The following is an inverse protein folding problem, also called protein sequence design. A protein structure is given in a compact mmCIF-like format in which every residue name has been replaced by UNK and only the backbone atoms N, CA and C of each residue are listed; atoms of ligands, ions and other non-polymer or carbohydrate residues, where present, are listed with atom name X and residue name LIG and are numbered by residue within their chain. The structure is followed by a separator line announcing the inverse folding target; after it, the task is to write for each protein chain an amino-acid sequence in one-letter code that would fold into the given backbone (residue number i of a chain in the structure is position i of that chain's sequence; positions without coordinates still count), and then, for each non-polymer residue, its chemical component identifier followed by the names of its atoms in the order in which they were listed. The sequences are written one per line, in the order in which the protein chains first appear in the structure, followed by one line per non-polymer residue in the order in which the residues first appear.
data_IF_736249612067
#
_entry.id   IF_736249612067
#
_cell.length_a   1.000
_cell.length_b   1.000
_cell.length_c   1.000
_cell.angle_alpha   90.00
_cell.angle_beta   90.00
_cell.angle_gamma   90.00
#
_symmetry.space_group_name_H-M   'P 1'
#
loop_
_entity.id
_entity.type
_entity.pdbx_description
1 polymer ?
#
# COMPACT_ATOMS: atom_id res chain seq x y z
N UNK A 1 3.56 -28.28 -15.31
CA UNK A 1 3.58 -27.14 -15.16
C UNK A 1 3.20 -26.56 -13.76
N UNK A 2 4.44 -26.12 -12.59
CA UNK A 2 3.90 -25.74 -10.93
C UNK A 2 3.17 -24.77 -11.26
N UNK A 3 2.13 -24.46 -11.51
CA UNK A 3 1.63 -22.89 -11.01
C UNK A 3 1.69 -22.57 -9.67
N UNK A 4 2.65 -21.39 -9.79
CA UNK A 4 3.01 -20.60 -8.67
C UNK A 4 1.61 -20.34 -7.91
N UNK A 5 1.85 -20.54 -6.85
CA UNK A 5 0.49 -19.95 -6.01
C UNK A 5 0.12 -18.11 -6.00
N UNK A 6 -0.91 -17.62 -6.45
CA UNK A 6 -0.97 -16.57 -6.07
C UNK A 6 -1.57 -15.74 -4.82
N UNK A 7 -0.44 -14.87 -4.62
CA UNK A 7 -0.91 -13.46 -3.00
C UNK A 7 -1.55 -12.47 -3.46
N UNK A 8 -2.64 -12.01 -3.86
CA UNK A 8 -3.14 -11.07 -3.83
C UNK A 8 -2.82 -9.66 -2.68
N UNK A 9 -2.27 -8.91 -2.92
CA UNK A 9 -1.75 -7.83 -1.50
C UNK A 9 -2.39 -6.53 -2.36
N UNK A 10 -3.06 -6.28 -1.34
CA UNK A 10 -3.76 -4.66 -0.91
C UNK A 10 -3.31 -4.08 -0.59
N UNK A 11 -2.29 -2.67 -0.80
CA UNK A 11 -2.08 -1.55 -0.58
C UNK A 11 -2.67 -0.24 -0.83
N UNK A 12 -2.11 0.70 0.41
CA UNK A 12 -2.11 2.48 0.17
C UNK A 12 -0.69 3.03 0.20
N UNK A 13 -0.40 3.71 -0.73
CA UNK A 13 1.25 4.50 -0.18
C UNK A 13 0.57 5.03 0.89
N UNK A 14 -0.18 5.82 1.51
CA UNK A 14 -0.11 6.79 2.52
C UNK A 14 -0.78 5.93 3.79
N UNK A 15 -0.60 4.60 3.62
CA UNK A 15 -0.38 3.25 5.11
C UNK A 15 0.96 3.20 5.17
N UNK A 16 1.25 3.54 6.28
CA UNK A 16 2.84 3.19 6.93
C UNK A 16 3.04 1.56 7.40
N UNK A 17 1.51 0.94 8.10
CA UNK A 17 1.92 -0.69 7.94
C UNK A 17 1.99 -1.23 6.52
N UNK A 18 1.40 -0.20 5.71
CA UNK A 18 2.30 -1.29 3.79
C UNK A 18 3.32 -0.74 3.28
N UNK A 19 3.56 0.13 3.83
CA UNK A 19 5.12 0.28 3.73
C UNK A 19 6.31 -0.82 4.83
N UNK A 20 5.64 -0.51 6.22
CA UNK A 20 6.52 -1.68 6.56
C UNK A 20 6.41 -3.10 6.31
N UNK A 21 5.51 -3.41 5.20
CA UNK A 21 5.53 -4.56 4.75
C UNK A 21 5.98 -5.03 3.69
N UNK A 22 6.09 -4.30 3.12
CA UNK A 22 6.62 -3.93 1.40
C UNK A 22 7.89 -4.88 1.08
N UNK A 23 8.82 -4.98 2.05
CA UNK A 23 10.05 -5.58 1.74
C UNK A 23 9.77 -6.97 2.10
N UNK A 24 9.22 -7.47 3.42
CA UNK A 24 8.43 -8.84 3.64
C UNK A 24 7.84 -9.13 3.00
N UNK A 25 6.87 -8.71 1.99
CA UNK A 25 5.89 -9.59 0.96
C UNK A 25 6.74 -9.84 -0.35
N UNK A 26 7.95 -8.40 -0.77
CA UNK A 26 8.78 -9.38 -1.56
C UNK A 26 10.01 -10.49 -1.10
N UNK A 27 10.11 -10.89 0.18
CA UNK A 27 10.65 -11.96 0.51
C UNK A 27 10.04 -13.04 0.53
N UNK A 28 8.68 -13.32 0.36
CA UNK A 28 7.54 -14.22 0.03
C UNK A 28 7.90 -14.83 -1.21
N UNK A 29 7.89 -13.62 -2.49
CA UNK A 29 8.44 -14.13 -3.87
C UNK A 29 9.75 -14.65 -3.70
N UNK A 30 10.35 -14.55 -2.99
CA UNK A 30 12.66 -15.16 -3.07
C UNK A 30 12.30 -16.44 -2.22
N UNK A 31 11.15 -16.13 -1.07
CA UNK A 31 11.82 -17.82 -0.03
C UNK A 31 10.64 -18.68 -0.83
N UNK A 32 9.56 -18.43 -1.30
CA UNK A 32 9.00 -19.70 -1.52
C UNK A 32 7.99 -19.16 -3.40
N UNK A 33 7.78 -20.42 -3.97
CA UNK A 33 7.21 -20.60 -5.28
C UNK A 33 5.59 -19.86 -5.18
N UNK A 34 5.45 -18.77 -4.73
CA UNK A 34 4.41 -17.95 -4.79
C UNK A 34 4.72 -16.59 -6.01
N UNK A 35 3.83 -16.05 -6.84
CA UNK A 35 3.55 -14.64 -7.29
C UNK A 35 3.13 -13.45 -6.66
N UNK A 36 3.42 -12.87 -6.42
CA UNK A 36 2.35 -11.31 -5.58
C UNK A 36 1.87 -10.68 -6.64
N UNK A 37 0.29 -10.51 -6.58
CA UNK A 37 -0.30 -9.38 -6.91
C UNK A 37 -0.50 -8.51 -6.66
N UNK A 38 0.01 -7.03 -6.75
CA UNK A 38 -0.01 -6.25 -5.68
C UNK A 38 -1.17 -5.15 -6.47
N UNK A 39 -2.33 -4.75 -5.30
CA UNK A 39 -3.47 -4.00 -6.29
C UNK A 39 -3.39 -3.35 -5.18
N UNK A 40 -4.26 -1.76 -5.90
CA UNK A 40 -4.38 -0.91 -5.07
C UNK A 40 -5.39 -0.94 -4.07
N UNK A 41 -5.60 -0.16 -2.63
CA UNK A 41 -6.56 0.01 -2.10
C UNK A 41 -7.00 1.24 -1.35
N UNK A 42 -7.61 2.24 -2.00
CA UNK A 42 -7.27 3.90 -1.38
C UNK A 42 -8.10 4.27 -0.25
N UNK A 43 -7.37 4.18 1.19
CA UNK A 43 -8.04 4.50 2.12
C UNK A 43 -8.75 5.43 2.49
N UNK A 44 -10.19 5.59 2.76
CA UNK A 44 -11.10 6.55 3.13
C UNK A 44 -10.78 6.67 4.52
N UNK A 45 -9.49 7.66 4.77
CA UNK A 45 -9.21 7.78 6.81
C UNK A 45 -10.40 8.38 7.30
N UNK A 46 -10.78 9.43 6.68
CA UNK A 46 -11.62 10.29 7.14
C UNK A 46 -12.97 9.91 7.66
N UNK A 47 -13.47 8.80 7.06
CA UNK A 47 -14.29 8.16 7.42
C UNK A 47 -15.00 7.25 8.83
N UNK A 48 -13.40 7.11 9.08
CA UNK A 48 -13.26 6.01 10.30
C UNK A 48 -12.16 7.00 11.52
N UNK A 49 -10.69 7.70 10.63
CA UNK A 49 -10.10 7.77 11.78
C UNK A 49 -10.54 10.07 11.76
N UNK A 50 -11.36 10.42 11.48
CA UNK A 50 -11.33 11.63 10.90
C UNK A 50 -10.51 12.44 10.42
N UNK A 51 -10.63 13.77 9.64
CA UNK A 51 -9.51 14.79 9.25
C UNK A 51 -8.61 15.54 9.76
N UNK A 52 -7.44 15.50 9.71
CA UNK A 52 -6.52 16.60 10.40
C UNK A 52 -5.73 17.48 9.24
N UNK A 53 -5.29 18.56 9.46
CA UNK A 53 -3.82 19.19 8.95
C UNK A 53 -2.93 20.02 9.80
N UNK A 54 -1.78 19.23 9.69
CA UNK A 54 -0.93 20.58 10.96
C UNK A 54 0.23 21.21 9.94
N UNK A 55 0.34 22.18 10.82
CA UNK A 55 1.37 22.86 9.92
C UNK A 55 2.64 22.36 9.65
N UNK A 56 3.96 23.08 9.19
CA UNK A 56 5.13 22.85 8.97
C UNK A 56 6.34 22.48 10.56
N UNK A 57 5.79 22.93 11.66
CA UNK A 57 6.50 22.38 12.92
C UNK A 57 5.20 21.77 13.54
N UNK A 58 4.23 20.85 12.83
CA UNK A 58 3.53 19.90 13.48
C UNK A 58 2.31 19.96 14.34
N UNK A 59 2.34 21.63 14.21
CA UNK A 59 0.56 22.22 15.49
C UNK A 59 -0.60 21.72 14.49
N UNK A 60 -1.49 21.56 14.96
CA UNK A 60 -2.78 21.25 14.30
C UNK A 60 -3.31 22.52 14.14
N UNK A 61 -3.62 22.82 13.18
CA UNK A 61 -4.23 24.32 12.29
C UNK A 61 -5.66 23.36 12.15
N UNK A 62 -5.96 22.61 12.28
CA UNK A 62 -7.60 22.01 11.90
C UNK A 62 -7.91 20.31 12.02
N UNK A 63 -8.79 20.09 12.96
CA UNK A 63 -9.01 18.99 12.75
C UNK A 63 -10.77 18.56 13.17
N UNK A 64 -11.01 17.56 12.71
CA UNK A 64 -12.54 16.96 13.27
C UNK A 64 -12.26 15.49 13.83
N UNK A 65 -11.38 15.15 14.40
CA UNK A 65 -10.66 13.83 15.60
C UNK A 65 -11.46 14.02 16.72
N UNK A 66 -11.84 13.37 17.42
CA UNK A 66 -12.54 13.27 18.51
C UNK A 66 -11.14 12.48 19.39
N UNK A 67 -10.94 12.61 20.43
CA UNK A 67 -9.93 12.49 21.38
C UNK A 67 -9.65 11.17 21.70
N UNK A 68 -10.69 9.80 21.33
CA UNK A 68 -10.55 8.43 20.59
C UNK A 68 -9.73 8.51 19.80
N UNK A 69 -9.98 8.86 18.28
CA UNK A 69 -8.97 9.07 17.11
C UNK A 69 -8.31 9.30 17.29
N UNK A 70 -7.49 10.91 18.01
CA UNK A 70 -6.56 10.86 17.92
C UNK A 70 -5.56 10.44 18.58
N UNK A 71 -6.20 9.20 20.20
CA UNK A 71 -5.19 8.41 20.87
C UNK A 71 -4.74 7.07 19.98
N UNK A 72 -5.47 6.82 19.03
CA UNK A 72 -5.58 5.97 17.96
C UNK A 72 -3.87 6.02 17.27
N UNK A 73 -4.19 7.06 16.80
CA UNK A 73 -3.55 8.18 15.29
C UNK A 73 -2.11 8.21 15.62
N UNK A 74 -1.88 8.57 17.43
CA UNK A 74 -1.09 8.88 18.22
C UNK A 74 -0.31 7.17 18.13
N UNK A 75 -0.89 6.38 18.80
CA UNK A 75 -0.53 5.17 18.91
C UNK A 75 0.33 4.59 17.76
N UNK A 76 -0.78 4.65 16.50
CA UNK A 76 -0.55 3.80 15.14
C UNK A 76 0.91 4.84 14.40
N UNK A 77 1.24 5.95 14.90
CA UNK A 77 2.88 6.53 14.26
C UNK A 77 3.89 6.51 15.60
N UNK A 78 3.33 6.10 16.69
CA UNK A 78 4.40 5.42 17.84
C UNK A 78 4.88 4.33 16.94
N UNK A 79 3.84 3.40 17.20
CA UNK A 79 4.47 1.81 16.92
C UNK A 79 4.86 2.10 15.25
N UNK A 80 4.55 2.59 14.37
CA UNK A 80 5.26 2.34 13.17
C UNK A 80 6.44 3.19 13.12
N UNK A 81 6.83 4.10 13.59
CA UNK A 81 7.94 4.59 13.92
C UNK A 81 8.94 3.88 14.45
N UNK A 82 8.71 3.17 15.72
CA UNK A 82 9.31 1.97 16.39
C UNK A 82 9.81 0.94 15.34
N UNK A 83 8.64 0.27 14.66
CA UNK A 83 9.06 -0.43 13.59
C UNK A 83 10.10 -0.16 12.50
N UNK A 84 9.66 0.94 11.98
CA UNK A 84 10.34 1.52 10.55
C UNK A 84 12.11 1.46 11.14
N UNK A 85 12.54 2.51 12.45
CA UNK A 85 13.49 1.84 13.28
C UNK A 85 14.61 1.20 13.35
N UNK A 86 13.74 0.50 13.21
CA UNK A 86 14.64 -1.31 13.60
C UNK A 86 14.62 -1.82 12.01
N UNK A 87 14.21 -0.98 10.80
CA UNK A 87 14.71 -1.67 9.33
C UNK A 87 15.50 -0.23 8.42
N UNK A 88 16.07 0.23 9.23
CA UNK A 88 16.70 1.57 9.04
C UNK A 88 15.57 2.22 7.79
N UNK A 89 14.09 2.41 8.31
CA UNK A 89 13.34 3.45 7.43
C UNK A 89 13.01 4.20 8.06
N UNK A 90 12.45 5.20 7.19
CA UNK A 90 11.91 6.71 8.20
C UNK A 90 10.50 6.85 7.79
N UNK A 91 10.09 6.92 8.65
CA UNK A 91 8.39 7.19 8.64
C UNK A 91 7.94 9.11 9.37
N UNK A 92 7.89 9.99 8.75
CA UNK A 92 7.46 11.16 8.99
C UNK A 92 5.79 11.12 8.76
N UNK A 93 5.05 11.71 10.08
CA UNK A 93 3.81 11.71 9.44
C UNK A 93 3.32 12.70 8.61
N UNK A 94 2.69 11.99 7.98
CA UNK A 94 1.70 13.14 6.38
C UNK A 94 1.16 14.73 7.28
N UNK A 95 1.19 15.90 7.11
CA UNK A 95 0.94 17.18 7.27
C UNK A 95 -0.56 17.26 6.90
N UNK A 96 -1.15 16.43 5.95
CA UNK A 96 -2.82 15.97 5.74
C UNK A 96 -2.95 14.96 5.49
N UNK A 97 -4.38 14.93 4.79
CA UNK A 97 -4.55 13.74 4.81
C UNK A 97 -4.77 13.35 3.06
N UNK A 98 -3.71 12.52 2.78
CA UNK A 98 -3.62 12.62 1.15
C UNK A 98 -4.64 11.92 0.00
N UNK A 99 -5.00 12.45 -0.92
CA UNK A 99 -5.46 11.57 -1.98
C UNK A 99 -4.52 10.47 -2.86
N UNK A 100 -4.25 9.11 -2.13
CA UNK A 100 -3.40 8.09 -3.12
C UNK A 100 -3.35 7.84 -4.65
N UNK A 101 -4.63 8.45 -4.65
CA UNK A 101 -5.33 7.42 -6.01
C UNK A 101 -4.45 7.57 -7.27
N UNK A 102 -3.83 8.71 -7.29
CA UNK A 102 -2.99 8.95 -8.25
C UNK A 102 -1.60 8.25 -8.31
N UNK A 103 -1.09 8.08 -7.01
CA UNK A 103 0.04 7.14 -7.22
C UNK A 103 -0.03 5.75 -7.39
N UNK A 104 -1.71 5.64 -6.95
CA UNK A 104 -2.38 4.02 -7.01
C UNK A 104 -2.18 3.91 -8.60
N UNK A 105 -2.83 4.39 -9.43
CA UNK A 105 -2.89 4.56 -10.68
C UNK A 105 -1.63 4.29 -11.27
N UNK A 106 -0.67 5.18 -10.92
CA UNK A 106 0.81 4.99 -11.30
C UNK A 106 1.28 3.45 -10.91
N UNK A 107 0.64 3.09 -9.60
CA UNK A 107 1.06 1.11 -9.29
C UNK A 107 0.67 0.28 -10.69
N UNK A 108 -0.49 0.79 -11.05
CA UNK A 108 -1.36 0.07 -12.13
C UNK A 108 -0.37 0.19 -13.35
N UNK A 109 0.27 1.39 -13.81
CA UNK A 109 0.65 1.71 -14.90
C UNK A 109 2.51 0.93 -15.04
N UNK A 110 2.74 1.29 -13.60
CA UNK A 110 4.31 0.42 -13.71
C UNK A 110 3.93 -1.09 -13.70
N UNK A 111 3.01 -1.66 -13.15
CA UNK A 111 2.80 -2.87 -13.11
C UNK A 111 2.30 -3.62 -14.39
N UNK A 112 1.74 -2.92 -15.43
CA UNK A 112 1.66 -3.32 -16.88
C UNK A 112 2.96 -3.66 -17.69
N UNK A 113 4.10 -2.92 -17.28
CA UNK A 113 5.43 -2.79 -17.87
C UNK A 113 6.36 -4.27 -17.53
N UNK A 114 6.78 -3.93 -15.91
CA UNK A 114 7.92 -5.35 -15.45
C UNK A 114 7.63 -4.86 -13.98
N UNK A 115 8.20 -6.09 -13.39
CA UNK A 115 7.75 -6.44 -12.06
C UNK A 115 9.21 -5.80 -11.51
N UNK A 116 9.87 -5.59 -12.22
CA UNK A 116 11.42 -4.87 -11.81
C UNK A 116 11.16 -2.99 -11.70
N UNK A 117 9.92 -2.47 -13.06
CA UNK A 117 9.55 -1.28 -12.48
C UNK A 117 8.52 -1.28 -11.14
N UNK A 118 7.63 -1.93 -12.02
CA UNK A 118 6.71 -1.95 -10.47
C UNK A 118 7.47 -1.89 -9.29
N UNK A 119 7.90 -2.60 -8.35
CA UNK A 119 9.26 -3.17 -7.54
C UNK A 119 10.00 -1.46 -7.47
N UNK A 120 10.55 -0.84 -7.94
CA UNK A 120 11.29 0.50 -8.39
C UNK A 120 10.45 1.69 -7.54
N UNK A 121 8.86 1.09 -8.22
CA UNK A 121 8.27 2.40 -8.40
C UNK A 121 7.69 2.37 -6.99
N UNK A 122 7.35 1.12 -6.04
CA UNK A 122 7.04 0.97 -5.02
C UNK A 122 8.19 1.49 -3.77
N UNK A 123 9.41 1.51 -4.08
CA UNK A 123 10.59 1.62 -3.54
C UNK A 123 10.70 3.07 -3.40
N UNK A 124 10.33 3.85 -4.72
CA UNK A 124 10.80 5.44 -4.98
C UNK A 124 9.62 5.83 -3.87
N UNK A 125 8.08 5.36 -4.21
CA UNK A 125 6.57 5.99 -3.64
C UNK A 125 7.00 6.14 -2.27
N UNK A 126 7.18 4.88 -1.72
CA UNK A 126 6.81 4.94 -0.31
C UNK A 126 7.76 5.26 0.05
N UNK A 127 9.19 5.39 -0.24
CA UNK A 127 10.62 5.60 0.51
C UNK A 127 10.14 7.59 0.78
N UNK A 128 10.04 8.27 -0.48
CA UNK A 128 10.10 9.69 -0.65
C UNK A 128 8.59 10.05 0.23
N UNK A 129 8.01 9.58 -0.31
CA UNK A 129 6.43 9.92 0.14
C UNK A 129 6.76 9.92 1.74
N UNK A 130 6.85 8.75 2.53
CA UNK A 130 6.92 8.90 4.19
C UNK A 130 8.45 9.56 4.81
N UNK A 131 9.10 10.03 4.11
CA UNK A 131 10.20 11.29 4.53
C UNK A 131 9.70 12.46 3.55
N UNK A 132 8.27 12.81 3.20
CA UNK A 132 7.83 14.22 2.75
C UNK A 132 8.62 15.21 1.70
N UNK A 133 8.83 13.93 0.57
CA UNK A 133 9.81 14.28 -0.50
C UNK A 133 8.98 14.05 -1.92
N UNK A 134 7.52 13.70 -1.63
CA UNK A 134 6.88 13.35 -2.82
C UNK A 134 5.61 13.87 -2.59
N UNK A 135 4.75 14.40 -3.28
CA UNK A 135 3.55 14.50 -3.35
C UNK A 135 2.80 13.74 -4.37
N UNK A 136 2.05 13.07 -3.86
CA UNK A 136 1.17 12.16 -4.02
C UNK A 136 -0.09 12.11 -5.07
N UNK A 137 -0.55 13.09 -5.12
CA UNK A 137 -1.47 13.72 -5.66
C UNK A 137 -1.41 14.46 -7.03
N UNK A 138 0.36 14.89 -7.22
CA UNK A 138 0.65 15.91 -8.38
C UNK A 138 0.94 14.54 -9.87
N UNK A 139 0.10 14.35 -10.97
CA UNK A 139 0.00 13.43 -11.44
C UNK A 139 1.90 13.92 -12.76
N UNK A 140 2.12 15.12 -12.93
CA UNK A 140 3.76 15.14 -13.12
C UNK A 140 4.58 14.62 -12.10
N UNK A 141 4.26 14.70 -11.00
CA UNK A 141 5.09 14.08 -10.24
C UNK A 141 5.12 12.85 -9.95
N UNK A 142 4.03 11.76 -10.25
CA UNK A 142 3.96 10.66 -10.63
C UNK A 142 4.54 10.02 -11.50
N UNK A 143 4.20 10.94 -12.81
CA UNK A 143 4.62 10.35 -14.49
C UNK A 143 6.30 10.54 -14.16
N UNK A 144 7.48 11.60 -13.48
CA UNK A 144 8.07 11.74 -13.11
C UNK A 144 9.06 10.40 -12.39
N UNK A 145 8.08 10.34 -11.27
CA UNK A 145 8.89 8.71 -10.74
C UNK A 145 8.58 7.62 -11.10
N UNK A 146 7.64 7.34 -12.23
CA UNK A 146 7.45 6.25 -12.93
C UNK A 146 8.57 6.09 -13.77
N UNK A 147 9.22 7.10 -14.40
CA UNK A 147 10.17 7.35 -15.60
C UNK A 147 11.71 7.06 -14.96
N UNK A 148 11.50 7.45 -13.67
CA UNK A 148 12.87 7.23 -12.86
C UNK A 148 12.92 5.93 -12.00
N UNK A 149 11.90 5.43 -11.85
CA UNK A 149 11.58 3.88 -12.11
C UNK A 149 11.35 2.56 -12.51
N UNK A 150 12.27 3.08 -14.20
CA UNK A 150 12.46 2.61 -15.43
C UNK A 150 11.15 2.53 -15.93
N UNK A 151 9.76 2.69 -15.59
CA UNK A 151 8.85 3.08 -16.67
C UNK A 151 8.68 3.93 -17.72
N UNK A 152 8.04 3.34 -19.41
CA UNK A 152 7.62 4.56 -19.99
C UNK A 152 6.84 5.38 -19.44
N UNK A 153 6.70 6.65 -19.50
CA UNK A 153 5.88 7.18 -18.68
C UNK A 153 4.57 7.84 -20.18
N UNK A 154 5.01 7.71 -21.02
CA UNK A 154 4.04 8.17 -22.30
C UNK A 154 2.78 7.85 -22.26
N UNK A 155 1.61 8.97 -22.27
CA UNK A 155 0.24 8.47 -22.51
C UNK A 155 -0.25 8.16 -20.75
N UNK A 156 0.58 8.04 -19.39
CA UNK A 156 0.32 8.06 -18.18
C UNK A 156 -0.79 9.32 -17.98
N UNK A 157 -0.66 10.10 -18.57
CA UNK A 157 -1.49 10.93 -18.39
C UNK A 157 -3.08 10.55 -18.67
N UNK A 158 -3.03 10.28 -19.96
CA UNK A 158 -4.53 9.81 -20.70
C UNK A 158 -5.13 8.69 -20.14
N UNK A 159 -3.97 7.37 -19.68
CA UNK A 159 -4.41 6.71 -18.44
C UNK A 159 -5.14 7.07 -17.60
N UNK A 160 -4.39 7.68 -16.62
CA UNK A 160 -4.81 8.46 -15.62
C UNK A 160 -6.13 9.11 -15.40
N UNK A 161 -6.64 9.48 -16.36
CA UNK A 161 -7.71 10.32 -16.59
C UNK A 161 -8.85 9.56 -16.97
N UNK A 162 -8.47 8.18 -18.00
CA UNK A 162 -9.45 7.46 -18.22
C UNK A 162 -9.43 6.26 -17.92
N UNK A 163 -8.82 5.17 -18.83
CA UNK A 163 -9.07 3.59 -17.70
C UNK A 163 -8.23 3.40 -16.61
N UNK A 164 -7.31 4.07 -16.74
CA UNK A 164 -6.51 3.80 -15.57
C UNK A 164 -7.21 4.13 -13.90
N UNK A 165 -8.11 4.84 -14.30
CA UNK A 165 -9.01 5.61 -13.21
C UNK A 165 -10.32 4.93 -12.91
N UNK A 166 -10.60 4.20 -13.75
CA UNK A 166 -11.61 2.89 -14.13
C UNK A 166 -11.40 1.63 -13.60
N UNK A 167 -10.23 1.20 -13.96
CA UNK A 167 -9.53 0.29 -13.41
C UNK A 167 -9.39 0.60 -12.07
N UNK A 168 -8.55 1.65 -11.18
CA UNK A 168 -8.34 1.35 -9.54
C UNK A 168 -9.65 1.61 -9.17
N UNK A 169 -10.77 2.42 -9.78
CA UNK A 169 -12.16 2.43 -8.65
C UNK A 169 -12.76 0.77 -8.47
N UNK A 170 -13.17 0.14 -9.92
CA UNK A 170 -13.62 -1.18 -9.94
C UNK A 170 -12.61 -2.29 -8.81
N UNK A 171 -11.21 -1.88 -8.88
CA UNK A 171 -10.28 -2.65 -7.99
C UNK A 171 -10.95 -2.38 -6.08
N UNK A 172 -10.65 -1.09 -6.34
CA UNK A 172 -11.43 -0.74 -4.99
C UNK A 172 -12.83 -1.07 -4.48
N UNK A 173 -13.80 -1.39 -5.63
CA UNK A 173 -15.42 -2.13 -5.21
C UNK A 173 -15.32 -3.24 -5.47
N UNK A 174 -14.10 -3.73 -6.02
CA UNK A 174 -14.14 -5.35 -6.02
C UNK A 174 -13.33 -6.14 -4.43
N UNK A 175 -12.42 -5.08 -4.14
CA UNK A 175 -11.63 -5.48 -2.60
C UNK A 175 -12.87 -5.50 -1.69
N UNK A 176 -13.78 -4.19 -1.90
CA UNK A 176 -14.11 -3.86 -0.19
C UNK A 176 -15.85 -5.22 -0.48
N UNK A 177 -16.17 -5.20 -1.72
CA UNK A 177 -17.07 -6.62 -2.01
C UNK A 177 -16.53 -7.57 -1.54
N UNK A 178 -15.03 -7.90 -1.80
CA UNK A 178 -14.70 -9.00 -1.30
C UNK A 178 -14.31 -9.26 0.86
N UNK A 179 -14.97 -7.93 0.97
CA UNK A 179 -14.02 -7.91 2.52
C UNK A 179 -13.34 -7.44 2.77
N UNK A 180 -12.22 -6.85 1.90
CA UNK A 180 -11.18 -5.92 2.15
C UNK A 180 -11.61 -4.76 3.20
N UNK A 181 -10.72 -4.28 4.05
CA UNK A 181 -11.23 -2.84 5.05
C UNK A 181 -10.56 -1.94 5.18
N UNK A 182 -9.20 -2.17 4.94
CA UNK A 182 -8.11 -2.00 5.55
C UNK A 182 -7.10 -2.51 4.77
N UNK A 183 -5.69 -1.70 4.88
CA UNK A 183 -4.36 -2.30 4.06
C UNK A 183 -3.14 -2.26 5.06
N UNK A 184 -1.87 -3.28 5.22
CA UNK A 184 -2.02 -4.34 4.28
C UNK A 184 -2.94 -5.48 4.50
N UNK A 185 -3.50 -5.89 3.15
CA UNK A 185 -4.52 -7.17 3.01
C UNK A 185 -3.77 -8.63 2.38
N UNK A 186 -3.83 -9.27 2.98
CA UNK A 186 -3.18 -10.91 1.59
C UNK A 186 -4.55 -11.23 2.01
N UNK A 187 -4.60 -11.95 0.54
CA UNK A 187 -5.77 -12.76 0.29
C UNK A 187 -4.31 -13.71 -0.47
N UNK A 188 -5.13 -15.13 0.01
CA UNK A 188 -4.78 -16.65 -0.08
C UNK A 188 -5.80 -17.59 -0.46
N UNK A 189 -6.29 -18.13 -2.23
CA UNK A 189 -6.60 -19.52 -1.50
C UNK A 189 -8.47 -18.73 -1.47
N UNK A 190 -8.49 -17.36 -1.25
CA UNK A 190 -9.98 -16.75 -0.73
C UNK A 190 -9.65 -16.60 0.74
N UNK A 191 -9.26 -16.59 1.45
CA UNK A 191 -8.81 -16.29 2.74
C UNK A 191 -8.33 -15.04 3.05
N UNK A 192 -8.68 -13.87 3.72
CA UNK A 192 -8.13 -11.99 3.91
C UNK A 192 -6.86 -13.03 5.07
N UNK A 193 -6.56 -12.20 5.23
CA UNK A 193 -5.23 -11.90 6.19
C UNK A 193 -4.76 -10.17 6.45
N UNK A 194 -5.56 -9.43 7.21
CA UNK A 194 -5.41 -8.21 7.85
C UNK A 194 -4.12 -8.16 8.52
N UNK A 195 -3.43 -6.70 7.71
CA UNK A 195 -2.15 -6.62 8.63
C UNK A 195 -0.91 -7.24 8.55
N UNK A 196 0.25 -5.96 8.53
CA UNK A 196 1.50 -7.24 8.16
C UNK A 196 1.85 -8.28 9.38
N UNK A 197 1.37 -8.32 10.57
CA UNK A 197 1.77 -9.25 11.80
C UNK A 197 1.24 -10.65 11.47
N UNK A 198 0.26 -10.73 10.41
CA UNK A 198 -0.28 -12.54 9.63
C UNK A 198 0.94 -12.71 8.74
N UNK A 199 1.78 -12.09 8.49
CA UNK A 199 3.19 -12.18 7.56
C UNK A 199 3.76 -13.81 8.12
N UNK A 200 3.64 -13.94 9.16
CA UNK A 200 4.24 -14.79 9.66
C UNK A 200 3.50 -16.13 9.63
N UNK A 201 1.83 -16.19 9.72
CA UNK A 201 1.21 -17.66 9.67
C UNK A 201 1.05 -17.97 7.89
N UNK A 202 1.25 -16.28 7.05
CA UNK A 202 0.89 -16.56 5.54
C UNK A 202 2.27 -17.59 5.13
N UNK A 203 3.82 -17.13 5.92
CA UNK A 203 4.99 -17.84 5.55
C UNK A 203 4.59 -19.46 6.23
N UNK A 204 4.17 -19.29 7.45
CA UNK A 204 3.79 -20.83 7.69
C UNK A 204 2.98 -21.65 6.81
N UNK A 205 1.99 -21.09 6.48
CA UNK A 205 1.17 -21.78 5.22
C UNK A 205 1.59 -22.01 4.14
N UNK A 206 2.69 -21.29 3.71
CA UNK A 206 3.36 -21.49 2.75
C UNK A 206 4.06 -22.55 2.55
N UNK A 207 5.04 -22.95 3.74
CA UNK A 207 5.95 -23.97 4.12
C UNK A 207 5.01 -25.01 4.27
N UNK A 208 3.94 -25.10 4.74
CA UNK A 208 3.25 -26.54 4.76
C UNK A 208 1.43 -25.98 4.37
N UNK A 209 1.39 -26.47 2.48
CA UNK A 209 0.38 -26.55 1.68
C UNK A 209 -0.50 -27.48 2.00
N UNK A 210 -0.15 -28.10 2.84
CA UNK A 210 -1.32 -29.57 3.47
C UNK A 210 -2.02 -29.46 4.52
N UNK A 211 -1.97 -28.22 4.83
CA UNK A 211 -2.57 -27.69 6.41
C UNK A 211 -3.88 -26.86 6.23
N UNK A 212 -4.63 -27.01 4.41
CA UNK A 212 -5.26 -25.48 4.59
C UNK A 212 -7.00 -26.79 4.33
N UNK A 213 -6.90 -28.01 4.82
CA UNK A 213 -8.62 -29.08 4.48
C UNK A 213 -8.84 -29.63 5.52
N UNK A 214 -8.52 -28.54 6.59
CA UNK A 214 -9.47 -29.62 7.85
C UNK A 214 -9.84 -28.79 8.73
N UNK A 215 -10.74 -27.39 8.08
CA UNK A 215 -12.09 -27.12 9.12
C UNK A 215 -13.16 -26.64 8.24
N UNK A 216 -14.08 -27.18 7.78
CA UNK A 216 -15.15 -26.95 7.29
C UNK A 216 -16.52 -28.09 7.83
#
# INVERSE_FOLDING_TARGET
MNFRKIIVVYIDYKSPYAYLAKNLVYELERDFPVTVDWLPYTLDIPSFLGSARVDEHGNVIESNRDAHQWRQVRYSYMDCRRQARKRGLTILGPRKIWDSSVAAIGMLWAKRQDAAVLRNYHDRVFEKFWRRELDIEDPEVIATTLTASGADAFGFGSYLSGPGRAEHDQICRQAEAAGVFGVPTFVIDGELFWGREHLADIRALLANPSATHNDA
#
